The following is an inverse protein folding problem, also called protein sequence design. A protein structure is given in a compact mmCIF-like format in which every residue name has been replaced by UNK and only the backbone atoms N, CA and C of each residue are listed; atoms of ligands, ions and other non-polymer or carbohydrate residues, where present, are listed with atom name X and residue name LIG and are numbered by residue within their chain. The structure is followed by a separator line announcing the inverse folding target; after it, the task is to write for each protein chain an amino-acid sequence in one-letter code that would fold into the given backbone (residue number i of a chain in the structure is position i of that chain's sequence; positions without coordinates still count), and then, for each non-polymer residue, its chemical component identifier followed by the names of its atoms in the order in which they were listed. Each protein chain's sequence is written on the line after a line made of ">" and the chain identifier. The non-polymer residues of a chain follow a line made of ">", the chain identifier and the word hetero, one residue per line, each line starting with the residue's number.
data_IF_650008118742
#
_entry.id   IF_650008118742
#
_cell.length_a   1.000
_cell.length_b   1.000
_cell.length_c   1.000
_cell.angle_alpha   90.00
_cell.angle_beta   90.00
_cell.angle_gamma   90.00
#
_symmetry.space_group_name_H-M   'P 1'
#
loop_
_entity.id
_entity.type
_entity.pdbx_description
1 polymer ?
#
# COMPACT_ATOMS: atom_id res chain seq x y z
N UNK A 1 -28.18 25.47 -20.51
CA UNK A 1 -28.72 24.65 -19.89
C UNK A 1 -28.13 23.95 -18.14
N UNK A 2 -29.19 24.34 -17.47
CA UNK A 2 -29.11 23.72 -16.31
C UNK A 2 -28.98 22.79 -16.26
N UNK A 3 -28.52 22.40 -14.56
CA UNK A 3 -29.11 21.47 -13.92
C UNK A 3 -28.09 19.64 -13.25
N UNK A 4 -27.86 19.89 -11.98
CA UNK A 4 -27.19 18.74 -10.83
C UNK A 4 -26.74 17.84 -11.68
N UNK A 5 -25.67 17.09 -10.76
CA UNK A 5 -24.84 16.62 -9.62
C UNK A 5 -24.56 15.56 -9.56
N UNK A 6 -24.12 14.83 -8.33
CA UNK A 6 -23.22 15.09 -7.25
C UNK A 6 -21.42 14.68 -7.90
N UNK A 7 -20.34 14.42 -7.13
CA UNK A 7 -19.36 14.09 -6.78
C UNK A 7 -19.72 12.99 -6.49
N UNK A 8 -19.90 12.09 -7.30
CA UNK A 8 -20.02 10.40 -7.47
C UNK A 8 -18.34 10.03 -6.76
N UNK A 9 -18.05 10.23 -5.71
CA UNK A 9 -17.35 9.20 -5.05
C UNK A 9 -17.29 8.06 -5.34
N UNK A 10 -16.66 7.78 -6.34
CA UNK A 10 -16.66 6.07 -7.26
C UNK A 10 -15.88 5.14 -5.86
N UNK A 11 -16.68 4.24 -5.13
CA UNK A 11 -16.27 3.49 -4.19
C UNK A 11 -15.02 2.95 -4.64
N UNK A 12 -14.09 2.97 -3.87
CA UNK A 12 -12.51 2.48 -4.02
C UNK A 12 -12.75 0.82 -3.71
N UNK A 13 -12.38 0.26 -4.42
CA UNK A 13 -12.80 -1.13 -4.69
C UNK A 13 -12.17 -1.91 -5.63
N UNK A 14 -11.39 -3.41 -5.55
CA UNK A 14 -10.62 -4.06 -6.55
C UNK A 14 -11.81 -4.45 -7.40
N UNK A 15 -11.49 -4.43 -8.23
CA UNK A 15 -12.33 -5.11 -9.79
C UNK A 15 -12.47 -6.66 -9.13
N UNK A 16 -13.80 -6.87 -9.19
CA UNK A 16 -15.06 -8.02 -8.86
C UNK A 16 -14.88 -8.28 -7.21
N UNK A 17 -14.73 -6.92 -6.66
CA UNK A 17 -15.14 -6.77 -5.19
C UNK A 17 -16.61 -7.38 -4.55
N UNK A 18 -17.02 -8.04 -3.39
CA UNK A 18 -18.28 -8.61 -3.53
C UNK A 18 -19.27 -7.05 -3.39
N UNK A 19 -20.46 -7.17 -3.63
CA UNK A 19 -21.19 -5.99 -3.15
C UNK A 19 -21.49 -5.84 -1.45
N UNK A 20 -21.36 -4.65 -1.20
CA UNK A 20 -21.90 -4.37 0.05
C UNK A 20 -20.32 -4.69 0.84
N UNK A 21 -18.94 -4.54 0.18
CA UNK A 21 -17.67 -4.42 0.95
C UNK A 21 -17.47 -3.00 0.86
N UNK A 22 -16.65 -2.63 1.96
CA UNK A 22 -16.01 -1.65 1.68
C UNK A 22 -14.09 -1.93 1.67
N UNK A 23 -13.69 -0.64 0.89
CA UNK A 23 -12.20 -1.25 0.63
C UNK A 23 -11.61 0.38 0.78
N UNK A 24 -10.02 0.14 1.24
CA UNK A 24 -9.01 1.36 1.15
C UNK A 24 -7.74 0.60 -0.16
N UNK A 25 -7.11 1.29 -0.06
CA UNK A 25 -5.58 0.46 -1.11
C UNK A 25 -4.38 1.29 -0.56
N UNK A 26 -3.17 0.91 -0.04
CA UNK A 26 -2.18 1.51 -0.12
C UNK A 26 -1.02 0.99 -1.35
N UNK A 27 -0.85 2.46 -1.94
CA UNK A 27 0.32 2.48 -3.66
C UNK A 27 1.60 2.70 -3.02
N UNK A 28 2.26 1.40 -3.56
CA UNK A 28 3.78 1.08 -3.20
C UNK A 28 4.00 2.05 -4.81
N UNK A 29 4.97 3.07 -4.88
CA UNK A 29 4.94 3.87 -5.91
C UNK A 29 6.11 3.00 -7.08
N UNK A 30 6.12 3.18 -8.45
CA UNK A 30 7.22 2.62 -8.82
C UNK A 30 8.52 3.24 -8.63
N UNK A 31 9.78 2.86 -8.62
CA UNK A 31 11.50 3.36 -9.02
C UNK A 31 11.80 3.16 -9.81
N UNK A 32 12.18 4.37 -10.46
CA UNK A 32 12.93 4.22 -12.02
C UNK A 32 14.43 4.46 -11.54
N UNK A 33 15.18 3.81 -12.10
CA UNK A 33 16.56 4.27 -12.05
C UNK A 33 17.31 4.67 -13.65
N UNK A 34 18.13 5.63 -13.49
CA UNK A 34 18.92 5.77 -14.45
C UNK A 34 19.90 4.64 -14.39
N UNK A 35 20.40 3.51 -15.53
CA UNK A 35 20.84 2.70 -15.42
C UNK A 35 22.40 3.47 -16.70
N UNK A 36 23.82 2.88 -16.42
CA UNK A 36 24.27 3.48 -16.93
C UNK A 36 25.07 2.22 -17.40
N UNK A 37 25.62 1.09 -18.63
CA UNK A 37 25.65 0.40 -19.59
C UNK A 37 26.83 0.53 -19.84
N UNK A 38 28.27 -0.46 -20.44
CA UNK A 38 29.00 -0.41 -21.24
C UNK A 38 28.62 -1.68 -22.03
N UNK A 39 28.53 -1.32 -23.14
CA UNK A 39 27.68 -2.30 -23.92
C UNK A 39 28.81 -3.02 -24.84
N UNK A 40 29.40 -3.90 -24.75
CA UNK A 40 30.46 -4.58 -26.10
C UNK A 40 29.92 -4.31 -27.09
N UNK A 41 30.67 -3.59 -28.11
CA UNK A 41 30.65 -3.26 -29.36
C UNK A 41 31.38 -4.09 -30.20
N UNK A 42 32.53 -4.41 -30.15
CA UNK A 42 33.31 -5.63 -30.88
C UNK A 42 34.11 -6.31 -29.73
N UNK A 43 34.42 -7.40 -29.81
CA UNK A 43 34.98 -8.13 -29.21
C UNK A 43 37.12 -7.74 -29.08
N UNK A 44 37.36 -8.66 -28.63
CA UNK A 44 38.62 -8.03 -29.17
C UNK A 44 39.33 -9.06 -30.18
N UNK A 45 39.99 -8.65 -30.82
CA UNK A 45 40.89 -9.97 -31.85
C UNK A 45 42.03 -10.55 -31.34
N UNK A 46 41.92 -11.60 -31.48
CA UNK A 46 43.02 -12.75 -30.81
C UNK A 46 43.98 -12.93 -31.84
N UNK A 47 44.51 -13.49 -31.91
CA UNK A 47 45.90 -14.47 -32.46
C UNK A 47 45.51 -15.68 -32.32
N UNK A 48 45.98 -17.07 -32.73
CA UNK A 48 46.17 -18.56 -32.55
C UNK A 48 47.13 -18.40 -31.23
N UNK A 49 48.13 -17.76 -30.92
CA UNK A 49 48.83 -17.87 -29.48
C UNK A 49 47.98 -16.76 -27.95
N UNK A 50 46.68 -16.42 -28.49
CA UNK A 50 46.53 -15.05 -27.64
C UNK A 50 46.64 -14.04 -27.76
N UNK A 51 47.63 -13.66 -28.48
CA UNK A 51 48.29 -12.52 -28.45
C UNK A 51 46.82 -10.99 -29.19
N UNK A 52 47.10 -10.18 -28.28
CA UNK A 52 45.57 -9.49 -28.78
C UNK A 52 46.07 -8.62 -29.71
N UNK A 53 45.83 -8.67 -30.96
CA UNK A 53 45.39 -8.25 -31.98
C UNK A 53 44.64 -6.81 -32.47
N UNK A 54 43.21 -6.67 -31.92
CA UNK A 54 42.92 -5.56 -31.52
C UNK A 54 41.79 -5.74 -30.23
N UNK A 55 42.10 -4.54 -29.22
CA UNK A 55 41.23 -4.40 -28.31
C UNK A 55 39.83 -4.61 -28.38
N UNK A 56 39.16 -5.01 -27.52
CA UNK A 56 37.51 -4.79 -27.45
C UNK A 56 37.24 -3.38 -27.33
N UNK A 57 35.93 -3.53 -27.95
CA UNK A 57 35.26 -1.46 -27.81
C UNK A 57 34.23 -1.57 -27.72
N UNK A 58 33.71 -0.58 -26.65
CA UNK A 58 32.55 -0.67 -25.68
C UNK A 58 31.69 0.42 -26.09
N UNK A 59 30.25 0.63 -25.95
CA UNK A 59 29.39 2.08 -25.72
C UNK A 59 29.13 1.84 -24.19
N UNK A 60 29.15 3.20 -23.88
CA UNK A 60 28.25 3.71 -22.88
C UNK A 60 26.87 4.20 -23.30
N UNK A 61 25.71 3.54 -22.88
CA UNK A 61 24.33 3.58 -22.90
C UNK A 61 23.40 4.03 -21.87
N UNK A 62 23.00 5.04 -21.55
CA UNK A 62 21.98 5.03 -20.03
C UNK A 62 20.65 5.02 -20.48
N UNK A 63 20.05 4.37 -19.62
CA UNK A 63 18.78 4.53 -19.99
C UNK A 63 17.87 4.34 -18.42
N UNK A 64 16.69 4.79 -19.00
CA UNK A 64 15.72 4.24 -17.66
C UNK A 64 15.18 3.12 -17.41
N UNK A 65 15.21 2.83 -16.37
CA UNK A 65 14.60 1.37 -15.86
C UNK A 65 13.95 1.59 -14.94
N UNK A 66 12.53 0.46 -14.71
CA UNK A 66 11.83 0.75 -13.89
C UNK A 66 12.64 -0.99 -13.14
N UNK A 67 13.04 -0.75 -11.99
CA UNK A 67 13.52 -1.51 -11.03
C UNK A 67 12.48 -2.29 -9.85
N UNK A 68 11.43 -1.53 -9.64
CA UNK A 68 9.98 -1.72 -9.37
C UNK A 68 9.08 -1.18 -9.39
N UNK A 69 8.19 -1.93 -10.22
CA UNK A 69 6.92 -1.71 -10.20
C UNK A 69 5.75 -0.72 -9.79
N UNK A 70 4.87 -0.13 -9.87
CA UNK A 70 4.12 0.57 -8.97
C UNK A 70 3.13 -1.01 -8.70
N UNK A 71 2.49 -1.08 -7.24
CA UNK A 71 2.16 -1.79 -7.02
C UNK A 71 1.06 -1.34 -6.01
N UNK A 72 -0.83 -2.05 -6.29
CA UNK A 72 -1.71 -1.78 -5.27
C UNK A 72 -2.31 -2.42 -4.56
N UNK A 73 -1.80 -2.88 -3.18
CA UNK A 73 -2.42 -3.70 -2.36
C UNK A 73 -3.69 -2.54 -1.62
N UNK A 74 -4.59 -4.15 -1.69
CA UNK A 74 -6.56 -3.70 -1.46
C UNK A 74 -6.31 -3.99 -0.28
N UNK A 75 -6.98 -4.07 0.54
CA UNK A 75 -7.66 -4.39 1.72
C UNK A 75 -9.18 -3.52 1.94
N UNK A 76 -9.87 -4.83 2.73
CA UNK A 76 -10.89 -4.37 3.14
C UNK A 76 -11.31 -3.83 4.48
N UNK A 77 -11.96 -2.48 4.98
CA UNK A 77 -12.76 -1.63 5.98
C UNK A 77 -13.91 -1.71 6.41
N UNK A 78 -14.10 -1.66 7.61
CA UNK A 78 -15.36 -1.06 7.83
C UNK A 78 -16.48 -0.31 7.14
N UNK A 79 -17.27 -0.65 6.96
CA UNK A 79 -18.10 0.62 5.81
C UNK A 79 -18.70 1.68 7.07
N UNK A 80 -19.00 3.03 6.24
CA UNK A 80 -19.05 4.00 7.26
C UNK A 80 -20.61 4.14 8.14
N UNK A 81 -21.32 3.12 7.60
CA UNK A 81 -22.59 2.65 7.90
C UNK A 81 -22.40 1.70 9.38
N UNK A 82 -21.24 1.02 9.44
CA UNK A 82 -21.04 0.85 10.93
C UNK A 82 -20.25 1.48 11.77
N UNK A 83 -19.40 2.82 11.28
CA UNK A 83 -18.32 3.04 11.76
C UNK A 83 -19.02 4.52 12.62
N UNK A 84 -19.74 4.22 13.60
CA UNK A 84 -20.42 4.83 14.63
C UNK A 84 -19.62 5.17 15.89
N UNK A 85 -20.19 6.36 16.55
CA UNK A 85 -19.36 6.60 17.64
C UNK A 85 -19.40 5.87 18.45
N UNK A 86 -19.96 4.83 18.85
CA UNK A 86 -20.07 3.70 19.76
C UNK A 86 -18.90 2.84 19.25
N UNK A 87 -19.19 2.05 17.74
CA UNK A 87 -17.47 1.74 17.30
C UNK A 87 -16.49 2.12 17.43
N UNK A 88 -16.16 3.31 17.49
CA UNK A 88 -15.08 3.95 17.28
C UNK A 88 -14.59 4.32 18.99
N UNK A 89 -15.77 4.49 19.92
CA UNK A 89 -15.27 4.54 21.77
C UNK A 89 -14.59 2.95 21.80
N UNK A 90 -15.25 2.06 21.36
CA UNK A 90 -15.11 0.88 21.55
C UNK A 90 -13.75 0.75 21.04
N UNK A 91 -13.13 0.83 19.62
CA UNK A 91 -11.80 0.65 19.14
C UNK A 91 -10.81 1.59 19.77
N UNK A 92 -11.34 2.55 20.51
CA UNK A 92 -9.94 3.85 21.20
C UNK A 92 -9.86 2.84 22.48
N UNK A 93 -10.83 2.59 23.24
CA UNK A 93 -10.47 1.79 24.31
C UNK A 93 -9.42 0.31 24.33
N UNK A 94 -9.79 -0.42 22.79
CA UNK A 94 -9.01 -0.92 22.75
C UNK A 94 -7.65 -1.20 21.96
N UNK A 95 -7.55 0.21 21.86
CA UNK A 95 -6.36 1.04 21.53
C UNK A 95 -5.87 1.18 22.52
N UNK A 96 -6.06 2.14 23.79
CA UNK A 96 -6.01 2.05 24.98
C UNK A 96 -5.22 0.73 25.98
N UNK A 97 -6.36 -0.41 25.27
CA UNK A 97 -5.43 -1.69 26.50
C UNK A 97 -4.10 -1.83 25.97
N UNK A 98 -3.94 -1.82 24.46
CA UNK A 98 -2.65 -2.06 24.21
C UNK A 98 -1.58 -1.30 23.91
N UNK A 99 -2.00 0.19 24.85
CA UNK A 99 -1.00 1.33 25.22
C UNK A 99 -0.33 1.89 23.89
N UNK A 100 -1.41 1.73 22.72
CA UNK A 100 -1.23 2.60 21.50
C UNK A 100 -1.84 3.84 21.40
N UNK A 101 -2.31 3.94 22.48
CA UNK A 101 -3.93 5.36 22.17
C UNK A 101 -4.28 5.84 24.23
N UNK A 102 -3.42 7.27 24.58
CA UNK A 102 -3.29 7.84 25.65
C UNK A 102 -4.39 8.86 25.66
N UNK A 103 -4.84 9.37 24.30
CA UNK A 103 -6.48 9.89 24.23
C UNK A 103 -7.67 9.42 25.03
N UNK A 104 -8.63 10.64 25.47
CA UNK A 104 -10.00 10.40 25.92
C UNK A 104 -10.99 9.72 24.80
N UNK A 105 -12.14 8.89 25.26
CA UNK A 105 -12.60 7.70 24.75
C UNK A 105 -13.59 8.93 23.85
N UNK A 106 -13.25 9.82 22.58
CA UNK A 106 -14.11 10.80 22.25
C UNK A 106 -15.46 10.18 21.14
N UNK A 107 -15.29 8.90 20.47
CA UNK A 107 -16.19 8.21 19.45
C UNK A 107 -15.56 9.30 18.63
N UNK A 108 -14.74 9.54 18.14
CA UNK A 108 -14.33 9.94 16.70
C UNK A 108 -13.20 9.21 16.28
N UNK A 109 -13.05 9.14 14.80
CA UNK A 109 -11.95 8.57 14.35
C UNK A 109 -11.21 9.92 13.72
N UNK A 110 -10.43 10.52 15.04
CA UNK A 110 -9.50 11.88 14.61
C UNK A 110 -7.94 10.98 14.68
N UNK A 111 -6.93 12.22 14.03
CA UNK A 111 -6.57 12.08 13.82
C UNK A 111 -4.97 11.51 14.49
N UNK A 112 -5.06 11.49 16.21
CA UNK A 112 -4.68 10.52 17.66
C UNK A 112 -5.26 9.26 16.76
N UNK A 113 -6.79 8.90 16.94
CA UNK A 113 -7.06 7.67 16.69
C UNK A 113 -6.39 7.04 15.43
N UNK A 114 -6.20 7.50 14.55
CA UNK A 114 -5.92 7.17 13.52
C UNK A 114 -4.24 6.50 13.24
N UNK A 115 -3.66 7.83 13.91
CA UNK A 115 -2.11 7.10 14.46
C UNK A 115 -1.66 5.99 15.22
N UNK A 116 -2.97 5.95 15.87
CA UNK A 116 -2.53 4.37 16.99
C UNK A 116 -3.20 3.67 16.24
N UNK A 117 -4.23 3.37 15.52
CA UNK A 117 -4.53 2.84 14.21
C UNK A 117 -3.47 2.48 13.38
N UNK A 118 -2.75 3.23 12.71
CA UNK A 118 -1.46 2.94 12.05
C UNK A 118 -0.87 2.20 12.80
N UNK A 119 -0.20 2.99 13.73
CA UNK A 119 1.25 1.85 15.07
C UNK A 119 0.47 0.54 15.25
N UNK A 120 -0.57 0.13 15.74
CA UNK A 120 -0.84 -0.95 15.19
C UNK A 120 -0.72 -2.00 13.87
N UNK A 121 -1.42 -1.33 12.83
CA UNK A 121 -1.18 -2.06 11.45
C UNK A 121 -0.50 -2.33 11.27
N UNK A 122 0.89 -1.03 11.50
CA UNK A 122 2.14 -1.17 10.70
C UNK A 122 3.12 -2.64 11.55
N UNK A 123 2.70 -2.78 13.13
CA UNK A 123 3.52 -4.33 13.60
C UNK A 123 2.56 -5.34 12.96
N UNK A 124 1.30 -5.10 12.04
CA UNK A 124 0.90 -6.61 11.26
C UNK A 124 1.11 -6.28 10.22
N UNK A 125 2.10 -5.55 9.67
CA UNK A 125 2.80 -5.19 8.02
C UNK A 125 1.65 -4.39 7.30
N UNK A 126 0.85 -3.56 7.73
CA UNK A 126 0.08 -3.05 6.75
C UNK A 126 0.17 -1.51 7.21
N UNK A 127 0.75 -0.60 6.11
CA UNK A 127 1.21 0.67 6.82
C UNK A 127 0.12 1.41 5.69
N UNK A 128 -1.08 1.84 7.05
CA UNK A 128 -2.26 2.25 6.87
C UNK A 128 -2.81 2.66 8.06
N UNK A 129 -2.84 4.12 7.86
CA UNK A 129 -3.95 5.16 9.04
C UNK A 129 -5.61 4.89 8.64
N UNK A 130 -5.96 4.02 7.92
CA UNK A 130 -7.38 3.52 7.82
C UNK A 130 -7.80 1.91 8.61
N UNK A 131 -8.61 1.74 9.42
CA UNK A 131 -9.15 0.91 10.03
C UNK A 131 -9.27 -0.14 9.29
N UNK A 132 -8.34 -1.33 9.32
CA UNK A 132 -8.49 -2.61 8.28
C UNK A 132 -9.68 -3.28 9.22
N UNK A 133 -10.43 -4.09 8.10
CA UNK A 133 -11.48 -5.04 8.56
C UNK A 133 -11.19 -6.44 9.45
N UNK A 134 -9.72 -6.63 9.11
CA UNK A 134 -9.36 -8.29 9.85
C UNK A 134 -8.77 -7.37 11.16
N UNK A 135 -8.48 -5.88 11.26
CA UNK A 135 -7.57 -5.48 12.70
C UNK A 135 -9.23 -5.65 13.24
N UNK A 136 -10.36 -4.48 12.55
CA UNK A 136 -11.30 -4.37 13.76
C UNK A 136 -12.60 -6.13 14.41
N UNK A 137 -12.38 -7.22 13.48
CA UNK A 137 -12.04 -8.47 13.77
C UNK A 137 -11.21 -9.07 14.82
N UNK A 138 -10.00 -8.61 14.59
CA UNK A 138 -9.23 -9.30 16.10
C UNK A 138 -9.24 -8.20 16.65
N UNK A 139 -9.71 -7.17 17.00
CA UNK A 139 -10.51 -6.11 18.37
C UNK A 139 -11.76 -6.65 18.95
N UNK A 140 -12.37 -7.50 17.70
CA UNK A 140 -13.67 -8.40 18.52
C UNK A 140 -14.83 -6.79 18.05
N UNK A 141 -14.44 -6.08 17.30
CA UNK A 141 -15.38 -5.09 17.24
C UNK A 141 -16.50 -5.42 15.97
N UNK A 142 -16.10 -6.67 15.18
CA UNK A 142 -16.99 -7.17 14.42
C UNK A 142 -17.04 -8.58 14.25
N UNK A 143 -18.42 -8.96 14.23
CA UNK A 143 -18.36 -10.55 14.11
C UNK A 143 -17.38 -11.17 12.88
N UNK A 144 -16.40 -12.16 13.43
CA UNK A 144 -16.11 -13.22 12.35
C UNK A 144 -17.20 -13.90 11.77
N UNK A 145 -17.71 -13.81 10.92
CA UNK A 145 -18.33 -14.86 10.09
C UNK A 145 -17.44 -15.75 9.56
N UNK A 146 -17.40 -16.93 10.06
CA UNK A 146 -16.43 -17.95 9.26
C UNK A 146 -16.53 -17.96 7.90
N UNK A 147 -15.28 -17.76 7.29
CA UNK A 147 -15.76 -17.86 5.60
C UNK A 147 -15.57 -19.01 5.50
N UNK A 148 -16.72 -19.97 4.73
CA UNK A 148 -16.20 -21.47 4.66
C UNK A 148 -16.00 -21.70 3.21
#
# INVERSE_FOLDING_TARGET
>A
MDLQGPFSFTRIAPPGAPPGTCWDRITTPAIVETVTLHVLVHAADLADDGTVLQPASYRTETRQQIVQDRTETWFEIPCSDVLTPDFVSSLQRALQVRGLYDGPITGKLDGPTRAAVLTYQRQQGLESETLALETARGFGLIEVMPQE
#
